data_IF_422647554469
#
_entry.id   IF_422647554469
#
_cell.length_a   1.000
_cell.length_b   1.000
_cell.length_c   1.000
_cell.angle_alpha   90.00
_cell.angle_beta   90.00
_cell.angle_gamma   90.00
#
_symmetry.space_group_name_H-M   'P 1'
#
loop_
_entity.id
_entity.type
_entity.pdbx_description
1 polymer ?
#
# COMPACT_ATOMS: atom_id res chain seq x y z
N UNK A 1 17.82 4.04 -14.74
CA UNK A 1 16.11 4.74 -14.56
C UNK A 1 15.09 3.80 -14.02
N UNK A 2 14.48 4.76 -13.24
CA UNK A 2 13.48 4.59 -12.35
C UNK A 2 12.14 5.44 -13.18
N UNK A 3 10.95 4.45 -13.34
CA UNK A 3 9.75 4.46 -14.08
C UNK A 3 8.97 4.60 -13.13
N UNK A 4 7.90 5.61 -13.16
CA UNK A 4 6.60 5.21 -12.24
C UNK A 4 5.36 6.62 -12.45
N UNK A 5 4.74 5.94 -11.29
CA UNK A 5 3.19 7.48 -11.35
C UNK A 5 3.15 8.10 -10.03
N UNK A 6 3.37 9.02 -10.06
CA UNK A 6 2.84 10.12 -8.93
C UNK A 6 1.19 10.12 -9.81
N UNK A 7 -0.02 10.49 -9.05
CA UNK A 7 -1.12 10.39 -9.26
C UNK A 7 -1.73 10.40 -10.54
N UNK A 8 -1.85 11.45 -11.39
CA UNK A 8 -1.68 11.27 -12.53
C UNK A 8 -0.93 11.06 -13.68
N UNK A 9 0.44 11.91 -13.51
CA UNK A 9 1.77 12.10 -14.01
C UNK A 9 2.37 11.38 -13.90
N UNK A 10 3.08 10.47 -14.88
CA UNK A 10 4.04 9.64 -15.33
C UNK A 10 5.83 10.73 -15.58
N UNK A 11 6.58 9.41 -14.44
CA UNK A 11 7.95 9.74 -14.69
C UNK A 11 8.84 9.27 -14.35
N UNK A 12 9.99 9.02 -15.50
CA UNK A 12 10.90 8.43 -15.41
C UNK A 12 12.30 9.62 -15.07
N UNK A 13 13.05 8.74 -14.50
CA UNK A 13 14.45 9.51 -13.47
C UNK A 13 15.50 8.31 -13.89
N UNK A 14 16.51 9.23 -14.24
CA UNK A 14 17.86 8.54 -14.58
C UNK A 14 18.21 7.80 -13.19
N UNK A 15 18.81 7.17 -12.80
CA UNK A 15 19.16 6.12 -12.02
C UNK A 15 20.82 6.29 -11.94
N UNK A 16 21.90 6.66 -11.40
CA UNK A 16 23.20 6.50 -11.56
C UNK A 16 23.44 5.17 -10.96
N UNK A 17 24.65 4.31 -11.61
CA UNK A 17 24.80 2.86 -11.86
C UNK A 17 24.85 2.36 -10.46
N UNK A 18 25.89 3.23 -9.60
CA UNK A 18 26.35 3.28 -8.39
C UNK A 18 25.08 3.32 -6.94
N UNK A 19 23.80 3.79 -7.42
CA UNK A 19 22.61 3.76 -6.87
C UNK A 19 21.90 2.92 -6.73
N UNK A 20 21.39 2.01 -8.14
CA UNK A 20 20.90 1.00 -8.58
C UNK A 20 20.49 0.17 -7.71
N UNK A 21 21.18 -0.61 -6.67
CA UNK A 21 21.30 -1.44 -5.75
C UNK A 21 20.22 -1.07 -4.56
N UNK A 22 20.21 0.61 -4.09
CA UNK A 22 20.01 0.74 -3.32
C UNK A 22 18.50 1.45 -3.55
N UNK A 23 18.37 1.80 -4.85
CA UNK A 23 16.63 2.52 -5.33
C UNK A 23 16.47 1.00 -5.72
N UNK A 24 16.52 -0.01 -5.95
CA UNK A 24 16.12 -1.53 -5.90
C UNK A 24 15.57 -2.03 -4.55
N UNK A 25 16.38 -1.83 -3.41
CA UNK A 25 15.74 -2.31 -2.15
C UNK A 25 14.92 -1.35 -1.28
N UNK A 26 15.06 0.00 -1.68
CA UNK A 26 13.65 0.53 -1.19
C UNK A 26 12.52 0.42 -2.05
N UNK A 27 12.17 0.31 -3.38
CA UNK A 27 11.38 -0.24 -4.30
C UNK A 27 10.79 -1.46 -3.27
N UNK A 28 11.69 -2.42 -3.18
CA UNK A 28 11.03 -3.44 -2.82
C UNK A 28 10.32 -3.30 -1.54
N UNK A 29 11.49 -2.74 -0.30
CA UNK A 29 10.24 -2.48 0.75
C UNK A 29 9.19 -2.05 0.63
N UNK A 30 9.18 -0.50 -0.48
CA UNK A 30 7.82 0.00 -0.46
C UNK A 30 6.67 -1.23 -0.63
N UNK A 31 6.80 -2.25 -1.35
CA UNK A 31 5.75 -3.55 -2.14
C UNK A 31 5.51 -4.06 -0.87
N UNK A 32 6.51 -4.25 -0.05
CA UNK A 32 6.36 -4.64 1.11
C UNK A 32 5.66 -4.57 1.97
N UNK A 33 5.54 -3.16 2.24
CA UNK A 33 4.54 -2.49 3.26
C UNK A 33 3.41 -2.17 2.61
N UNK A 34 3.51 -2.09 1.29
CA UNK A 34 1.97 -1.60 0.64
C UNK A 34 1.09 -3.18 1.16
N UNK A 35 1.86 -4.26 0.40
CA UNK A 35 1.21 -5.66 1.18
C UNK A 35 0.38 -5.63 2.59
N UNK A 36 1.57 -5.24 3.63
CA UNK A 36 1.30 -4.89 5.16
C UNK A 36 -0.10 -4.30 5.02
N UNK A 37 -0.17 -2.82 4.52
CA UNK A 37 -1.23 -1.98 4.57
C UNK A 37 -2.23 -2.70 3.93
N UNK A 38 -2.08 -3.27 3.19
CA UNK A 38 -3.79 -3.53 2.47
C UNK A 38 -4.19 -4.93 3.41
N UNK A 39 -3.34 -5.79 3.54
CA UNK A 39 -3.80 -6.51 4.86
C UNK A 39 -4.29 -6.38 5.90
N UNK A 40 -4.12 -5.13 6.63
CA UNK A 40 -4.41 -4.40 7.52
C UNK A 40 -5.46 -3.73 7.59
N UNK A 41 -5.94 -2.77 6.59
CA UNK A 41 -6.83 -2.50 5.63
C UNK A 41 -8.29 -3.20 5.83
N UNK A 42 -7.83 -4.61 5.01
CA UNK A 42 -8.98 -5.93 4.83
C UNK A 42 -9.57 -6.01 5.87
N UNK A 43 -8.56 -6.22 7.55
CA UNK A 43 -9.17 -6.82 8.63
C UNK A 43 -9.69 -5.62 9.61
N UNK A 44 -8.99 -4.01 9.41
CA UNK A 44 -10.00 -3.55 9.71
C UNK A 44 -11.48 -3.29 9.61
N UNK A 45 -11.36 -3.51 7.58
CA UNK A 45 -12.72 -2.86 7.37
C UNK A 45 -13.51 -3.72 7.76
N UNK A 46 -12.93 -5.63 7.89
CA UNK A 46 -13.53 -6.65 8.27
C UNK A 46 -14.67 -6.57 9.99
N UNK A 47 -13.71 -5.93 10.60
CA UNK A 47 -13.96 -5.61 11.91
C UNK A 47 -14.93 -4.39 12.21
N UNK A 48 -15.01 -4.05 11.29
CA UNK A 48 -16.19 -2.33 11.25
C UNK A 48 -17.57 -3.16 10.98
N UNK A 49 -17.06 -3.48 9.73
CA UNK A 49 -18.58 -4.66 9.09
C UNK A 49 -19.34 -5.23 10.15
N UNK A 50 -18.52 -6.13 11.39
CA UNK A 50 -19.09 -7.12 12.51
C UNK A 50 -19.60 -6.18 13.19
N UNK A 51 -18.76 -5.09 13.26
CA UNK A 51 -19.63 -4.51 14.88
C UNK A 51 -20.82 -3.63 14.18
N UNK A 52 -20.79 -3.13 13.00
CA UNK A 52 -22.22 -2.89 11.88
C UNK A 52 -23.50 -3.54 11.98
N UNK A 53 -22.87 -4.96 12.07
CA UNK A 53 -24.24 -6.05 11.83
C UNK A 53 -25.13 -6.47 13.36
N UNK A 54 -23.49 -6.29 14.48
CA UNK A 54 -23.90 -6.34 15.90
C UNK A 54 -24.83 -5.53 16.34
N UNK A 55 -24.60 -3.93 15.84
CA UNK A 55 -25.57 -2.56 16.70
C UNK A 55 -26.81 -2.95 16.10
N UNK A 56 -26.97 -3.34 14.72
CA UNK A 56 -27.95 -3.85 13.62
C UNK A 56 -29.16 -4.82 14.56
N UNK A 57 -28.48 -5.61 15.16
CA UNK A 57 -29.05 -7.07 15.54
C UNK A 57 -30.06 -6.42 17.40
N UNK A 58 -28.92 -5.80 18.02
CA UNK A 58 -29.05 -5.13 19.24
C UNK A 58 -30.30 -3.84 19.27
N UNK A 59 -30.44 -3.85 18.06
CA UNK A 59 -31.70 -2.58 17.55
C UNK A 59 -32.89 -3.08 17.31
N UNK A 60 -32.92 -4.63 17.03
CA UNK A 60 -34.17 -5.19 16.47
C UNK A 60 -35.03 -6.34 17.70
#
# INVERSE_FOLDING_TARGET
>A
MLYGRQGKRRFSLYVPDDLTDQVQQAINNGRQLEELIMEAGQRYTQALKNERRSEKRLRR
#
